data_IF_442354920634
#
_entry.id   IF_442354920634
#
_cell.length_a   1.000
_cell.length_b   1.000
_cell.length_c   1.000
_cell.angle_alpha   90.00
_cell.angle_beta   90.00
_cell.angle_gamma   90.00
#
_symmetry.space_group_name_H-M   'P 1'
#
loop_
_entity.id
_entity.type
_entity.pdbx_description
1 polymer ?
#
# COMPACT_ATOMS: atom_id res chain seq x y z
N UNK A 1 -8.92 7.38 -26.26
CA UNK A 1 -10.18 7.23 -25.38
C UNK A 1 -9.27 6.85 -24.62
N UNK A 2 -8.52 7.12 -23.58
CA UNK A 2 -7.33 6.96 -22.39
C UNK A 2 -7.93 7.58 -21.42
N UNK A 3 -7.99 7.06 -20.07
CA UNK A 3 -8.08 8.39 -18.74
C UNK A 3 -8.90 7.89 -18.14
N UNK A 4 -10.26 8.08 -18.47
CA UNK A 4 -11.42 8.19 -17.64
C UNK A 4 -11.63 7.12 -16.47
N UNK A 5 -10.85 6.35 -16.11
CA UNK A 5 -10.97 5.06 -15.28
C UNK A 5 -9.50 5.41 -14.51
N UNK A 6 -8.50 5.37 -15.17
CA UNK A 6 -7.25 5.88 -14.36
C UNK A 6 -7.04 6.93 -13.76
N UNK A 7 -7.82 8.03 -14.06
CA UNK A 7 -8.01 9.19 -13.09
C UNK A 7 -9.41 9.03 -12.14
N UNK A 8 -9.85 8.26 -12.28
CA UNK A 8 -10.82 7.48 -11.20
C UNK A 8 -10.16 6.83 -9.92
N UNK A 9 -9.32 5.90 -10.32
CA UNK A 9 -8.41 4.70 -9.29
C UNK A 9 -7.17 5.84 -8.71
N UNK A 10 -7.06 6.97 -9.32
CA UNK A 10 -6.06 7.58 -8.76
C UNK A 10 -6.49 8.50 -8.07
N UNK A 11 -7.99 9.16 -8.46
CA UNK A 11 -8.30 10.11 -7.33
C UNK A 11 -9.07 9.70 -6.17
N UNK A 12 -9.52 7.78 -6.05
CA UNK A 12 -9.81 7.33 -5.18
C UNK A 12 -8.76 6.64 -4.18
N UNK A 13 -7.00 6.42 -4.86
CA UNK A 13 -6.22 6.65 -4.27
C UNK A 13 -6.02 7.78 -3.24
N UNK A 14 -6.04 9.30 -3.87
CA UNK A 14 -5.39 10.38 -3.43
C UNK A 14 -6.32 10.30 -2.43
N UNK A 15 -7.90 10.43 -2.66
CA UNK A 15 -8.67 10.33 -1.68
C UNK A 15 -8.77 9.67 -0.47
N UNK A 16 -8.16 8.50 -0.63
CA UNK A 16 -7.91 7.78 0.41
C UNK A 16 -6.71 7.91 1.57
N UNK A 17 -6.18 8.55 0.49
CA UNK A 17 -4.82 9.15 1.41
C UNK A 17 -4.72 10.57 2.48
N UNK A 18 -5.94 11.26 2.21
CA UNK A 18 -6.44 12.02 2.86
C UNK A 18 -6.85 12.48 4.29
N UNK A 19 -6.63 10.92 4.64
CA UNK A 19 -7.65 10.88 5.78
C UNK A 19 -7.04 11.70 6.98
N UNK A 20 -8.33 12.45 7.97
CA UNK A 20 -7.44 13.18 9.06
C UNK A 20 -6.45 12.89 9.85
N UNK A 21 -6.80 10.55 10.16
CA UNK A 21 -5.92 10.02 11.39
C UNK A 21 -4.87 9.81 10.81
N UNK A 22 -4.59 9.81 9.54
CA UNK A 22 -3.59 9.32 9.13
C UNK A 22 -2.53 9.83 8.62
N UNK A 23 -1.35 9.81 9.04
CA UNK A 23 -0.05 10.75 8.80
C UNK A 23 0.51 10.17 8.17
N UNK A 24 1.97 10.66 7.29
CA UNK A 24 2.77 10.24 6.56
C UNK A 24 2.58 8.86 6.27
N UNK A 25 2.06 8.83 5.33
CA UNK A 25 0.87 7.44 4.40
C UNK A 25 2.49 6.94 3.72
N UNK A 26 2.56 5.72 4.26
CA UNK A 26 3.97 5.03 3.06
C UNK A 26 3.23 3.76 1.55
N UNK A 27 3.82 3.02 0.99
CA UNK A 27 3.55 2.36 0.37
C UNK A 27 4.54 1.41 -0.20
N UNK A 28 4.78 0.00 0.39
CA UNK A 28 5.88 -0.91 0.02
C UNK A 28 5.71 -2.06 -0.34
N UNK A 29 6.81 -2.56 -0.77
CA UNK A 29 6.37 -4.13 -1.57
C UNK A 29 6.80 -4.84 0.20
N UNK A 30 6.13 -5.89 0.25
CA UNK A 30 6.27 -6.82 1.35
C UNK A 30 6.31 -8.05 1.17
N UNK A 31 6.34 -9.46 1.58
CA UNK A 31 6.44 -11.01 1.56
C UNK A 31 7.40 -11.26 0.63
N UNK A 32 7.17 -12.81 -0.32
CA UNK A 32 8.45 -13.05 -0.94
C UNK A 32 7.92 -13.07 -2.20
N UNK A 33 8.97 -12.32 -2.59
CA UNK A 33 9.38 -11.74 -4.03
C UNK A 33 8.56 -10.82 -4.18
N UNK A 34 8.02 -9.61 -3.58
CA UNK A 34 7.79 -8.15 -3.32
C UNK A 34 6.40 -8.58 -4.84
N UNK A 35 5.86 -9.04 -4.37
CA UNK A 35 4.50 -9.49 -4.84
C UNK A 35 3.35 -8.73 -4.40
N UNK A 36 3.27 -8.37 -3.05
CA UNK A 36 2.60 -7.77 -2.73
C UNK A 36 2.46 -6.08 -2.04
N UNK A 37 1.71 -5.15 -2.16
CA UNK A 37 1.86 -4.38 -1.22
C UNK A 37 1.74 -4.30 0.28
N UNK A 38 1.84 -3.25 1.04
CA UNK A 38 2.03 -2.58 2.39
C UNK A 38 1.43 -1.26 2.38
N UNK A 39 1.02 -1.22 3.41
CA UNK A 39 0.70 0.78 3.90
C UNK A 39 1.26 0.35 5.20
N UNK A 40 1.97 1.45 5.37
CA UNK A 40 2.20 2.28 6.58
C UNK A 40 1.93 3.55 6.69
N UNK A 41 1.67 3.92 7.90
CA UNK A 41 1.40 5.06 8.15
C UNK A 41 1.50 5.56 9.75
N UNK A 42 1.45 7.15 10.13
CA UNK A 42 1.78 7.20 11.68
C UNK A 42 0.06 7.82 12.10
N UNK A 43 -0.68 6.84 13.18
CA UNK A 43 -1.61 7.28 13.89
C UNK A 43 -1.49 7.96 14.80
N UNK A 44 -1.64 9.69 15.69
CA UNK A 44 -2.10 10.25 16.19
C UNK A 44 -2.87 10.24 17.26
N UNK A 45 -2.59 9.21 18.41
CA UNK A 45 -3.39 9.19 19.46
C UNK A 45 -4.05 10.49 19.82
N UNK A 46 -5.13 10.32 21.38
CA UNK A 46 -5.84 11.84 21.73
C UNK A 46 -4.34 11.85 22.56
N UNK A 47 -3.46 11.51 23.17
CA UNK A 47 -2.48 12.05 23.51
C UNK A 47 -1.05 12.86 23.09
N UNK A 48 -1.61 12.91 21.67
CA UNK A 48 -0.42 13.55 20.54
C UNK A 48 0.78 12.96 20.49
N UNK A 49 0.70 11.13 21.01
CA UNK A 49 1.91 10.11 20.61
C UNK A 49 1.17 9.29 19.33
N UNK A 50 2.55 9.97 18.51
CA UNK A 50 2.37 9.30 17.17
C UNK A 50 2.90 7.64 17.02
N UNK A 51 1.98 6.91 16.89
CA UNK A 51 2.12 5.06 16.70
C UNK A 51 2.10 4.99 15.22
N UNK A 52 2.91 3.80 15.08
CA UNK A 52 2.97 2.77 13.81
C UNK A 52 1.27 2.13 13.18
N UNK A 53 1.45 2.64 12.12
CA UNK A 53 -0.41 1.82 12.02
C UNK A 53 0.07 1.19 10.69
N UNK A 54 -0.73 0.36 9.93
CA UNK A 54 -0.55 -0.66 8.76
C UNK A 54 -0.83 -1.53 8.40
N UNK A 55 -0.94 -2.19 7.20
CA UNK A 55 -1.24 -2.87 6.12
C UNK A 55 0.06 -3.74 5.70
N UNK A 56 0.32 -4.99 5.97
CA UNK A 56 1.51 -5.73 5.44
C UNK A 56 1.23 -7.21 5.31
N UNK A 57 2.65 -8.12 4.61
CA UNK A 57 2.29 -8.92 4.26
C UNK A 57 3.27 -10.17 5.06
N UNK A 58 3.25 -10.71 5.70
CA UNK A 58 3.97 -11.47 6.73
C UNK A 58 4.06 -13.40 6.12
N UNK A 59 5.35 -13.38 6.61
CA UNK A 59 5.49 -15.19 6.36
C UNK A 59 5.78 -15.65 7.86
N UNK A 60 4.88 -16.59 8.16
CA UNK A 60 4.94 -17.36 9.04
C UNK A 60 5.86 -18.67 9.23
N UNK A 61 6.49 -19.01 10.56
CA UNK A 61 7.17 -20.01 10.76
C UNK A 61 6.91 -21.26 9.89
N UNK A 62 6.20 -21.33 9.23
CA UNK A 62 5.69 -22.47 8.55
C UNK A 62 5.65 -22.33 6.68
N UNK A 63 6.37 -21.02 6.74
CA UNK A 63 6.40 -20.41 4.98
C UNK A 63 4.90 -19.66 4.60
N UNK A 64 3.83 -20.15 5.42
CA UNK A 64 2.45 -19.66 4.99
C UNK A 64 2.41 -17.95 4.53
N UNK A 65 2.32 -17.23 4.02
CA UNK A 65 2.04 -16.02 3.41
C UNK A 65 0.75 -15.58 4.15
N UNK A 66 0.44 -14.37 4.77
CA UNK A 66 -0.68 -14.09 5.70
C UNK A 66 -1.56 -12.92 6.06
N UNK A 67 -1.89 -11.76 5.10
CA UNK A 67 -2.38 -10.54 5.58
C UNK A 67 -2.36 -10.24 7.08
N UNK A 68 -1.04 -9.00 7.60
CA UNK A 68 -2.02 -8.59 8.93
C UNK A 68 -2.19 -6.74 8.56
N UNK A 69 -3.17 -6.62 9.68
CA UNK A 69 -3.04 -4.95 10.11
C UNK A 69 -2.37 -5.04 11.54
N UNK A 70 -1.94 -4.04 11.29
CA UNK A 70 -0.54 -3.34 12.77
C UNK A 70 -0.73 -1.65 13.36
N UNK A 71 -0.94 -1.89 15.17
CA UNK A 71 -1.14 -0.87 15.70
C UNK A 71 0.10 -0.88 16.55
N UNK A 72 1.16 -0.43 16.59
CA UNK A 72 2.28 -0.27 17.35
C UNK A 72 3.28 -1.62 16.80
N UNK A 73 3.47 -2.49 18.23
CA UNK A 73 3.78 -3.65 18.43
C UNK A 73 2.99 -4.89 18.41
N UNK A 74 1.56 -4.10 18.25
CA UNK A 74 0.38 -5.73 18.33
C UNK A 74 -0.32 -5.55 16.53
N UNK A 75 -0.40 -6.57 16.54
CA UNK A 75 -0.91 -7.04 14.86
C UNK A 75 -2.06 -8.34 15.19
N UNK A 76 -3.16 -8.39 14.01
CA UNK A 76 -4.40 -8.87 13.81
C UNK A 76 -4.46 -9.32 12.32
N UNK A 77 -5.23 -10.86 11.73
CA UNK A 77 -5.29 -10.93 10.67
C UNK A 77 -5.55 -9.97 10.03
N UNK A 78 -5.32 -10.04 8.99
CA UNK A 78 -5.99 -9.09 7.54
C UNK A 78 -7.44 -8.91 6.92
N UNK A 79 -8.25 -9.51 8.27
CA UNK A 79 -9.76 -9.52 7.60
C UNK A 79 -10.89 -8.91 8.76
N UNK A 80 -12.03 -8.35 8.83
CA UNK A 80 -12.54 -7.78 8.02
C UNK A 80 -13.75 -6.81 8.83
N UNK A 81 -13.70 -6.68 9.53
CA UNK A 81 -14.85 -6.37 10.77
C UNK A 81 -13.91 -5.13 11.92
N UNK A 82 -14.90 -3.98 12.05
CA UNK A 82 -14.25 -2.72 12.95
C UNK A 82 -14.14 -3.36 14.73
N UNK A 83 -15.14 -4.68 14.80
CA UNK A 83 -15.13 -5.46 15.49
C UNK A 83 -13.98 -5.74 16.42
N UNK A 84 -13.11 -6.56 15.04
CA UNK A 84 -12.09 -7.67 15.88
C UNK A 84 -10.51 -6.51 15.60
N UNK A 85 -11.01 -4.59 15.43
CA UNK A 85 -9.98 -4.16 15.52
C UNK A 85 -9.75 -3.23 17.12
N UNK A 86 -11.16 -3.56 17.55
CA UNK A 86 -11.13 -3.15 19.02
C UNK A 86 -9.81 -3.87 19.71
N UNK A 87 -10.27 -5.08 19.38
CA UNK A 87 -9.32 -5.85 20.24
C UNK A 87 -7.34 -5.41 20.15
N UNK A 88 -7.43 -5.21 18.86
CA UNK A 88 -6.78 -4.46 18.63
C UNK A 88 -5.88 -3.17 19.40
N UNK A 89 -6.86 -2.55 19.42
CA UNK A 89 -6.48 -0.82 19.79
C UNK A 89 -6.45 -1.37 21.56
N UNK A 90 -7.27 -2.18 22.43
CA UNK A 90 -7.06 -2.84 23.69
C UNK A 90 -5.64 -3.15 24.06
N UNK A 91 -5.16 -4.23 23.20
CA UNK A 91 -3.85 -4.83 22.61
C UNK A 91 -2.87 -3.77 22.70
N UNK A 92 -2.87 -2.55 21.98
CA UNK A 92 -2.03 -1.31 22.06
C UNK A 92 -2.36 -0.43 22.95
N UNK A 93 -2.92 -0.39 24.40
CA UNK A 93 -3.28 0.38 25.22
C UNK A 93 -4.03 1.56 24.92
N UNK A 94 -4.96 1.55 23.34
CA UNK A 94 -5.84 2.37 23.07
C UNK A 94 -7.14 2.19 23.17
N UNK A 95 -7.53 1.39 24.28
CA UNK A 95 -8.72 1.10 24.29
C UNK A 95 -9.91 2.42 24.14
N UNK A 96 -9.89 3.55 25.18
CA UNK A 96 -10.57 4.47 25.05
C UNK A 96 -10.90 5.29 23.87
N UNK A 97 -9.96 5.17 22.91
CA UNK A 97 -10.14 5.46 21.37
C UNK A 97 -10.33 4.35 20.26
N UNK A 98 -10.51 3.40 20.59
CA UNK A 98 -10.97 2.05 19.83
C UNK A 98 -11.20 2.53 18.71
N UNK A 99 -12.74 3.41 18.59
CA UNK A 99 -13.48 3.67 17.67
C UNK A 99 -12.96 4.57 16.66
N UNK A 100 -11.81 5.09 16.90
CA UNK A 100 -10.78 6.33 16.10
C UNK A 100 -9.72 5.47 15.44
N UNK A 101 -9.12 4.56 16.45
CA UNK A 101 -8.05 3.34 15.90
C UNK A 101 -9.26 2.47 14.82
N UNK A 102 -10.20 2.40 14.97
CA UNK A 102 -11.08 0.86 13.96
C UNK A 102 -10.91 2.03 12.81
N UNK A 103 -11.22 2.86 13.03
CA UNK A 103 -11.74 4.31 11.70
C UNK A 103 -10.38 4.16 10.27
N UNK A 104 -9.23 4.13 11.60
CA UNK A 104 -7.87 4.52 10.69
C UNK A 104 -7.27 3.08 10.38
N UNK A 105 -8.07 1.90 11.18
CA UNK A 105 -7.35 0.86 10.44
C UNK A 105 -8.32 0.29 8.97
N UNK A 106 -9.16 1.02 8.96
CA UNK A 106 -10.16 1.09 7.81
C UNK A 106 -9.63 1.74 6.77
N UNK A 107 -9.22 3.16 7.31
CA UNK A 107 -8.36 4.29 6.48
C UNK A 107 -7.41 3.34 5.89
N UNK A 108 -6.20 2.64 6.38
CA UNK A 108 -4.89 2.29 5.96
C UNK A 108 -5.59 0.83 5.36
N UNK A 109 -7.05 -0.04 5.54
CA UNK A 109 -7.28 -0.70 4.30
C UNK A 109 -7.94 -0.24 2.82
N UNK A 110 -8.26 0.32 3.16
CA UNK A 110 -8.96 1.35 2.11
C UNK A 110 -7.82 1.93 1.02
N UNK A 111 -6.79 2.66 2.10
CA UNK A 111 -5.39 3.08 1.25
C UNK A 111 -4.71 1.91 0.66
N UNK A 112 -4.64 0.42 1.23
CA UNK A 112 -4.04 -0.69 0.49
C UNK A 112 -4.65 -1.07 -0.58
N UNK A 113 -5.78 -1.03 -0.67
CA UNK A 113 -6.97 -1.58 -1.71
C UNK A 113 -7.11 -0.71 -3.28
N UNK A 114 -6.92 0.45 -2.59
CA UNK A 114 -6.85 1.69 -3.66
C UNK A 114 -5.10 1.94 -4.33
N UNK A 115 -4.14 1.78 -3.57
CA UNK A 115 -3.24 1.44 -4.23
C UNK A 115 -2.71 0.52 -4.92
N UNK A 116 -3.44 -0.50 -4.50
CA UNK A 116 -3.10 -1.93 -5.15
C UNK A 116 -4.17 -1.69 -6.90
N UNK A 117 -5.28 -1.17 -6.63
CA UNK A 117 -6.06 -1.05 -8.15
C UNK A 117 -5.15 0.27 -9.39
N UNK A 118 -4.23 0.86 -8.68
CA UNK A 118 -3.32 2.38 -9.54
C UNK A 118 -2.34 1.07 -9.82
N UNK A 119 -1.43 0.23 -8.98
CA UNK A 119 -0.46 -0.23 -9.10
C UNK A 119 -0.72 -1.10 -9.77
N UNK A 120 -1.21 -1.91 -10.43
CA UNK A 120 -1.39 -2.96 -11.52
C UNK A 120 -0.68 -2.45 -13.11
N UNK A 121 -1.64 -1.03 -12.92
CA UNK A 121 -1.55 -0.44 -14.24
C UNK A 121 -0.33 0.72 -14.64
N UNK A 122 -0.45 1.47 -13.51
CA UNK A 122 1.26 1.93 -13.31
C UNK A 122 2.42 0.45 -13.91
N UNK A 123 2.61 -0.33 -13.60
CA UNK A 123 3.52 -1.03 -13.48
C UNK A 123 3.45 -1.52 -15.37
N UNK A 124 2.69 -1.41 -15.71
CA UNK A 124 2.26 -2.33 -17.42
C UNK A 124 2.86 -0.09 -17.97
N UNK A 125 2.37 0.70 -17.84
CA UNK A 125 2.31 1.99 -18.59
C UNK A 125 4.18 2.05 -17.96
N UNK A 126 4.66 2.11 -16.92
CA UNK A 126 5.99 1.63 -17.00
C UNK A 126 6.84 0.61 -17.78
N UNK A 127 6.54 -0.17 -17.68
CA UNK A 127 7.26 -1.39 -18.52
C UNK A 127 7.22 -1.24 -20.03
N UNK A 128 5.78 -0.31 -20.84
CA UNK A 128 5.90 -0.09 -21.77
C UNK A 128 6.38 0.98 -22.03
N UNK A 129 6.94 2.03 -20.95
CA UNK A 129 7.93 3.08 -20.96
C UNK A 129 9.10 2.87 -21.39
N UNK A 130 9.77 1.76 -20.74
CA UNK A 130 11.02 1.15 -20.63
C UNK A 130 11.33 0.06 -21.81
N UNK A 131 9.95 0.01 -22.36
CA UNK A 131 10.32 -0.97 -23.79
C UNK A 131 9.87 -0.30 -24.97
N UNK A 132 10.17 0.93 -25.28
CA UNK A 132 8.94 1.80 -25.91
C UNK A 132 9.62 1.26 -27.52
N UNK A 133 10.44 0.43 -27.60
CA UNK A 133 10.88 -0.35 -29.11
C UNK A 133 9.74 -1.50 -29.42
N UNK A 134 9.05 -2.12 -28.08
CA UNK A 134 8.28 -3.31 -28.06
C UNK A 134 7.28 -3.22 -27.32
N UNK A 135 5.57 -3.33 -28.35
CA UNK A 135 4.20 -3.19 -27.53
C UNK A 135 4.49 -4.46 -26.74
N UNK A 136 3.53 -4.28 -25.61
CA UNK A 136 3.28 -5.45 -24.74
C UNK A 136 1.83 -5.44 -24.16
N UNK A 137 1.06 -6.80 -24.02
CA UNK A 137 -0.11 -6.97 -23.66
C UNK A 137 -0.01 -7.70 -22.70
N UNK A 138 -1.72 -7.54 -21.69
CA UNK A 138 -1.47 -7.67 -20.22
C UNK A 138 -0.80 -9.32 -20.08
N UNK A 139 -1.52 -10.29 -20.89
CA UNK A 139 -0.65 -11.64 -20.86
C UNK A 139 0.96 -12.04 -20.50
N UNK A 140 1.56 -10.90 -20.33
CA UNK A 140 2.85 -11.12 -20.23
C UNK A 140 2.74 -10.87 -18.55
N UNK A 141 1.91 -10.38 -18.20
CA UNK A 141 1.81 -10.53 -16.13
C UNK A 141 2.01 -11.98 -15.99
N UNK A 142 0.98 -12.68 -16.77
CA UNK A 142 0.46 -14.38 -16.30
C UNK A 142 1.89 -15.04 -16.90
N UNK A 143 3.15 -14.73 -16.80
CA UNK A 143 4.33 -15.56 -17.92
C UNK A 143 4.44 -16.65 -18.83
N UNK A 144 3.62 -15.74 -20.10
CA UNK A 144 3.42 -16.52 -21.16
C UNK A 144 3.91 -15.90 -22.25
N UNK A 145 4.80 -16.71 -23.16
CA UNK A 145 5.05 -15.71 -24.64
C UNK A 145 6.85 -14.90 -24.80
N UNK A 146 7.25 -15.61 -26.05
CA UNK A 146 8.69 -15.27 -26.17
C UNK A 146 8.96 -13.43 -26.54
N UNK A 147 9.25 -12.71 -25.85
CA UNK A 147 9.67 -11.30 -26.23
C UNK A 147 11.04 -11.05 -26.31
N UNK A 148 11.77 -12.46 -26.63
CA UNK A 148 13.16 -12.14 -27.29
C UNK A 148 14.06 -12.07 -26.03
N UNK A 149 13.37 -11.89 -25.02
CA UNK A 149 14.15 -11.59 -23.61
C UNK A 149 14.79 -12.41 -22.82
N UNK A 150 15.76 -12.80 -22.17
CA UNK A 150 16.58 -13.88 -21.11
C UNK A 150 15.76 -13.35 -20.20
N UNK A 151 15.46 -14.36 -19.26
CA UNK A 151 14.57 -14.23 -17.81
C UNK A 151 15.43 -13.17 -16.81
N UNK A 152 16.81 -13.32 -16.68
CA UNK A 152 17.22 -11.63 -16.06
C UNK A 152 16.70 -10.85 -15.67
N UNK A 153 16.83 -10.42 -17.51
CA UNK A 153 16.86 -9.26 -18.35
C UNK A 153 15.11 -8.96 -18.08
N UNK A 154 14.49 -9.64 -17.91
CA UNK A 154 12.74 -9.53 -17.98
C UNK A 154 12.96 -9.15 -16.83
N UNK A 155 13.56 -10.07 -15.14
CA UNK A 155 13.44 -9.77 -14.39
C UNK A 155 13.51 -8.43 -13.69
N UNK A 156 14.84 -7.76 -13.93
CA UNK A 156 15.50 -6.77 -14.03
C UNK A 156 14.12 -5.37 -14.40
N UNK A 157 13.96 -5.37 -15.60
CA UNK A 157 13.01 -4.66 -15.84
C UNK A 157 11.31 -4.73 -15.40
N UNK A 158 11.29 -5.46 -14.71
CA UNK A 158 9.85 -6.22 -14.02
C UNK A 158 10.41 -5.07 -12.72
N UNK A 159 11.48 -5.35 -11.55
CA UNK A 159 11.59 -4.55 -10.85
C UNK A 159 11.86 -3.59 -11.02
N UNK A 160 12.15 -2.55 -11.99
CA UNK A 160 12.84 -1.80 -12.33
C UNK A 160 11.28 -0.32 -12.80
N UNK A 161 10.05 -1.50 -13.28
CA UNK A 161 8.76 -0.62 -13.19
C UNK A 161 8.33 -1.24 -12.12
N UNK A 162 8.65 -1.76 -10.84
CA UNK A 162 8.05 -1.75 -9.99
C UNK A 162 8.47 -0.71 -8.62
N UNK A 163 10.07 -0.58 -8.85
CA UNK A 163 10.43 0.80 -8.53
C UNK A 163 10.09 1.93 -8.84
N UNK A 164 9.67 2.07 -10.21
CA UNK A 164 8.69 3.65 -10.72
C UNK A 164 7.35 3.51 -9.82
N UNK A 165 6.70 2.15 -10.12
CA UNK A 165 5.52 2.55 -9.26
C UNK A 165 5.39 2.91 -8.45
N UNK A 166 6.04 2.12 -7.51
CA UNK A 166 6.28 2.42 -6.10
C UNK A 166 6.78 3.96 -5.74
N UNK A 167 7.90 4.74 -6.47
CA UNK A 167 7.89 5.85 -6.26
C UNK A 167 6.74 6.93 -6.29
N UNK A 168 5.91 6.35 -7.50
CA UNK A 168 4.73 7.31 -8.02
C UNK A 168 3.76 6.98 -7.05
N UNK A 169 3.77 6.18 -6.49
CA UNK A 169 2.31 5.99 -5.42
C UNK A 169 2.63 6.27 -4.20
N UNK A 170 3.97 6.65 -3.80
CA UNK A 170 4.60 7.44 -2.51
C UNK A 170 4.69 9.01 -2.75
N UNK A 171 5.28 9.35 -3.89
CA UNK A 171 4.83 10.85 -4.56
C UNK A 171 3.54 11.12 -3.85
N UNK A 172 2.33 10.53 -4.68
CA UNK A 172 1.36 10.86 -4.45
C UNK A 172 0.38 10.86 -3.15
N UNK A 173 1.18 9.75 -2.23
CA UNK A 173 0.28 9.60 -0.72
C UNK A 173 1.15 10.59 0.09
N UNK A 174 2.47 11.04 -0.24
CA UNK A 174 3.02 12.43 0.05
C UNK A 174 2.62 13.63 -0.07
N UNK A 175 2.14 14.05 -0.93
CA UNK A 175 1.29 15.59 -1.67
C UNK A 175 0.27 15.28 -0.88
N UNK A 176 -0.52 14.25 -0.94
CA UNK A 176 -2.08 14.00 -0.19
C UNK A 176 -2.38 13.53 1.04
N UNK A 177 -0.76 12.87 1.70
CA UNK A 177 -1.72 12.78 3.33
C UNK A 177 -1.40 13.62 3.98
N UNK A 178 -1.79 13.57 5.37
CA UNK A 178 -1.43 14.83 6.60
C UNK A 178 0.01 14.35 7.05
N UNK A 179 0.90 15.66 7.14
CA UNK A 179 2.00 15.41 7.55
C UNK A 179 2.07 15.43 8.61
N UNK A 180 2.89 14.71 9.59
CA UNK A 180 2.88 14.44 11.29
C UNK A 180 4.52 15.40 11.54
N UNK A 181 4.07 17.01 10.65
CA UNK A 181 4.83 18.56 11.28
C UNK A 181 4.59 18.44 12.35
N UNK A 182 6.00 18.83 13.09
CA UNK A 182 5.98 19.34 14.31
C UNK A 182 5.05 20.46 14.29
N UNK A 183 3.99 20.66 15.26
CA UNK A 183 3.25 21.45 15.55
C UNK A 183 4.24 22.92 16.38
N UNK A 184 4.65 24.11 15.44
CA UNK A 184 5.41 25.05 15.51
C UNK A 184 4.32 25.63 16.23
N UNK A 185 5.09 25.65 17.44
CA UNK A 185 4.23 26.61 18.75
C UNK A 185 4.15 28.33 18.04
#
# INVERSE_FOLDING_TARGET
MTDRLWDKDVQEFIDACKHDKLADVEVAYSGIGSTFLSVSARYRTRRGRLMPIGYRWVTSEKGLTHAEVYLGTASAPGAHEAKDFFRLARRAGLFWERKSVAYALLAVMTVYFKAHAVRDRLQLEHLNDLKRDQEFSATLLQGGIDDGLDIDARRDLISQAQDMTLRTLNDLAHLYSAHSGPDST
#
